data_IF_135206203366
#
_entry.id   IF_135206203366
#
_cell.length_a   1.000
_cell.length_b   1.000
_cell.length_c   1.000
_cell.angle_alpha   90.00
_cell.angle_beta   90.00
_cell.angle_gamma   90.00
#
_symmetry.space_group_name_H-M   'P 1'
#
loop_
_entity.id
_entity.type
_entity.pdbx_description
1 polymer ?
#
# COMPACT_ATOMS: atom_id res chain seq x y z
N UNK A 1 -33.98 19.35 56.99
CA UNK A 1 -35.24 18.78 57.92
C UNK A 1 -36.51 18.68 58.08
N UNK A 2 -36.97 17.44 57.23
CA UNK A 2 -38.29 17.48 56.93
C UNK A 2 -38.57 17.58 55.30
N UNK A 3 -38.69 16.40 54.83
CA UNK A 3 -39.50 15.40 54.75
C UNK A 3 -41.05 15.56 54.99
N UNK A 4 -41.41 15.14 53.59
CA UNK A 4 -42.94 13.89 53.51
C UNK A 4 -44.43 14.79 53.62
N UNK A 5 -45.00 14.68 52.54
CA UNK A 5 -46.05 14.26 52.44
C UNK A 5 -47.36 14.53 50.99
N UNK A 6 -47.30 13.51 50.56
CA UNK A 6 -48.26 13.61 49.10
C UNK A 6 -49.80 13.24 49.96
N UNK A 7 -50.86 13.18 49.33
CA UNK A 7 -51.33 12.29 48.35
C UNK A 7 -52.56 12.74 47.79
N UNK A 8 -53.42 12.15 46.56
CA UNK A 8 -54.46 11.84 46.33
C UNK A 8 -55.42 12.73 45.12
N UNK A 9 -56.08 12.65 44.80
CA UNK A 9 -56.73 11.22 44.21
C UNK A 9 -57.77 11.91 42.70
N UNK A 10 -57.83 11.42 41.47
CA UNK A 10 -59.49 11.17 40.97
C UNK A 10 -60.02 11.65 39.64
N UNK A 11 -60.10 11.23 38.85
CA UNK A 11 -61.34 11.45 37.42
C UNK A 11 -60.78 12.05 36.63
N UNK A 12 -61.03 11.79 35.33
CA UNK A 12 -61.95 11.52 34.17
C UNK A 12 -62.49 12.42 33.70
N UNK A 13 -63.17 12.71 32.62
CA UNK A 13 -63.03 11.99 31.02
C UNK A 13 -63.92 12.39 29.91
N UNK A 14 -63.04 12.48 28.93
CA UNK A 14 -63.55 12.63 27.67
C UNK A 14 -63.76 13.55 27.09
N UNK A 15 -63.05 13.63 26.04
CA UNK A 15 -63.61 14.24 24.30
C UNK A 15 -63.30 15.69 24.10
N UNK A 16 -62.17 15.67 23.15
CA UNK A 16 -62.56 16.30 21.74
C UNK A 16 -62.12 18.02 21.57
N UNK A 17 -61.67 17.79 20.56
CA UNK A 17 -61.24 18.38 19.20
C UNK A 17 -60.43 20.12 19.46
N UNK A 18 -59.35 19.99 18.29
CA UNK A 18 -59.15 21.06 17.65
C UNK A 18 -57.33 21.87 17.53
N UNK A 19 -56.74 21.49 16.66
CA UNK A 19 -55.71 22.77 16.15
C UNK A 19 -54.43 22.67 16.54
N UNK A 20 -54.23 22.34 15.83
CA UNK A 20 -52.33 22.77 15.13
C UNK A 20 -51.90 23.37 16.37
N UNK A 21 -50.41 22.67 16.37
CA UNK A 21 -49.48 23.22 17.14
C UNK A 21 -48.01 22.48 16.34
N UNK A 22 -47.72 23.71 15.38
CA UNK A 22 -46.58 23.76 15.06
C UNK A 22 -45.20 22.80 15.85
N UNK A 23 -45.17 21.51 15.83
CA UNK A 23 -44.11 20.60 16.44
C UNK A 23 -42.64 21.39 15.34
N UNK A 24 -42.18 22.54 15.97
CA UNK A 24 -40.59 22.47 15.98
C UNK A 24 -39.85 21.45 16.31
N UNK A 25 -39.69 20.59 15.86
CA UNK A 25 -38.54 19.35 15.69
C UNK A 25 -37.15 19.99 15.59
N UNK A 26 -36.66 20.24 16.52
CA UNK A 26 -35.36 20.44 16.86
C UNK A 26 -34.38 19.18 16.59
N UNK A 27 -34.69 18.95 15.33
CA UNK A 27 -33.86 18.15 14.67
C UNK A 27 -32.09 18.45 14.66
N UNK A 28 -31.62 18.28 16.10
CA UNK A 28 -30.30 18.32 16.50
C UNK A 28 -29.32 17.98 15.01
N UNK A 29 -29.20 18.26 14.10
CA UNK A 29 -27.71 18.12 13.06
C UNK A 29 -27.12 18.16 13.62
N UNK A 30 -26.74 16.34 14.79
CA UNK A 30 -26.02 16.54 15.00
C UNK A 30 -24.92 15.86 13.50
N UNK A 31 -24.24 16.50 13.05
CA UNK A 31 -23.17 16.73 11.83
C UNK A 31 -22.05 15.63 12.66
N UNK A 32 -22.58 14.07 12.80
CA UNK A 32 -21.29 13.95 13.37
C UNK A 32 -20.44 14.07 11.69
N UNK A 33 -19.37 15.11 12.50
CA UNK A 33 -18.08 15.26 12.15
C UNK A 33 -17.53 14.02 11.19
N UNK A 34 -17.58 13.14 10.42
CA UNK A 34 -17.43 11.59 9.87
C UNK A 34 -15.30 12.36 10.36
N UNK A 35 -14.98 11.86 10.90
CA UNK A 35 -13.42 12.45 11.53
C UNK A 35 -12.81 11.13 10.02
N UNK A 36 -11.97 12.32 9.60
CA UNK A 36 -11.33 12.26 8.04
C UNK A 36 -10.63 10.73 8.24
N UNK A 37 -11.46 9.55 8.29
CA UNK A 37 -10.82 8.10 8.03
C UNK A 37 -10.46 7.63 6.95
N UNK A 38 -9.50 6.61 7.03
CA UNK A 38 -9.68 5.97 5.86
C UNK A 38 -10.68 5.60 4.56
N UNK A 39 -10.35 6.27 3.47
CA UNK A 39 -11.89 5.85 2.48
C UNK A 39 -11.46 4.88 1.28
N UNK A 40 -11.69 3.53 1.74
CA UNK A 40 -11.12 2.28 0.63
C UNK A 40 -12.55 2.19 -0.28
N UNK A 41 -12.20 1.36 -1.15
CA UNK A 41 -12.65 0.88 -2.30
C UNK A 41 -12.29 -0.72 -2.09
N UNK A 42 -13.09 -1.34 -2.12
CA UNK A 42 -13.24 -2.98 -1.74
C UNK A 42 -13.00 -3.37 -2.85
N UNK A 43 -12.26 -4.67 -3.17
CA UNK A 43 -12.08 -5.28 -4.43
C UNK A 43 -13.11 -5.76 -4.79
N UNK A 44 -13.40 -6.67 -5.74
CA UNK A 44 -12.75 -5.95 -7.35
C UNK A 44 -12.98 -4.59 -7.43
N UNK A 45 -11.79 -4.44 -8.14
CA UNK A 45 -11.48 -2.63 -8.46
C UNK A 45 -11.87 -2.21 -10.22
N UNK A 46 -13.33 -2.87 -9.89
CA UNK A 46 -13.47 -3.03 -11.29
C UNK A 46 -14.58 -1.65 -11.54
N UNK A 47 -14.88 -1.39 -12.59
CA UNK A 47 -15.94 -0.19 -13.11
C UNK A 47 -17.26 0.15 -12.35
N UNK A 48 -17.56 -1.49 -11.78
CA UNK A 48 -18.74 -1.12 -11.09
C UNK A 48 -18.85 -0.70 -9.82
N UNK A 49 -17.36 -1.10 -8.78
CA UNK A 49 -17.01 -0.44 -7.79
C UNK A 49 -16.78 0.68 -7.76
N UNK A 50 -15.78 1.05 -8.68
CA UNK A 50 -15.28 2.52 -9.08
C UNK A 50 -16.61 3.25 -8.81
N UNK A 51 -17.79 2.97 -9.84
CA UNK A 51 -19.04 3.86 -9.91
C UNK A 51 -19.41 3.58 -8.56
N UNK A 52 -19.42 3.04 -7.25
CA UNK A 52 -20.03 3.47 -5.86
C UNK A 52 -18.70 3.93 -4.89
N UNK A 53 -17.17 4.39 -4.93
CA UNK A 53 -16.32 4.97 -4.78
C UNK A 53 -17.06 6.29 -3.62
N UNK A 54 -16.29 6.29 -2.63
CA UNK A 54 -16.82 6.78 -1.22
C UNK A 54 -16.31 8.49 -1.64
N UNK A 55 -14.84 8.59 -2.73
CA UNK A 55 -14.25 9.52 -3.01
C UNK A 55 -13.84 9.42 -4.41
N UNK A 56 -13.54 10.46 -5.64
CA UNK A 56 -13.32 10.52 -6.62
C UNK A 56 -12.05 9.75 -7.29
N UNK A 57 -10.81 9.76 -6.09
CA UNK A 57 -9.74 9.61 -6.32
C UNK A 57 -9.63 8.37 -6.69
N UNK A 58 -10.27 7.01 -5.40
CA UNK A 58 -10.44 5.99 -5.70
C UNK A 58 -10.85 5.10 -6.88
N UNK A 59 -11.85 5.63 -7.57
CA UNK A 59 -12.07 5.18 -8.11
C UNK A 59 -11.39 5.65 -9.79
N UNK A 60 -10.74 6.76 -9.53
CA UNK A 60 -9.58 7.05 -10.49
C UNK A 60 -8.58 5.98 -10.63
N UNK A 61 -8.12 6.02 -9.83
CA UNK A 61 -6.70 4.99 -9.60
C UNK A 61 -6.98 3.52 -9.65
N UNK A 62 -8.72 3.13 -9.87
CA UNK A 62 -8.88 2.09 -10.10
C UNK A 62 -8.83 1.12 -11.35
N UNK A 63 -9.52 2.37 -11.74
CA UNK A 63 -9.78 2.58 -13.46
C UNK A 63 -8.36 2.51 -13.82
N UNK A 64 -7.73 3.56 -13.43
CA UNK A 64 -6.16 3.67 -14.30
C UNK A 64 -5.25 1.99 -13.94
N UNK A 65 -5.37 1.47 -13.29
CA UNK A 65 -4.77 0.41 -12.76
C UNK A 65 -4.73 -1.01 -13.65
N UNK A 66 -6.16 -0.74 -14.23
CA UNK A 66 -6.66 -1.92 -15.26
C UNK A 66 -5.56 -2.15 -16.53
N UNK A 67 -5.68 -1.03 -17.10
CA UNK A 67 -4.53 -1.36 -18.43
C UNK A 67 -3.36 -1.74 -18.29
N UNK A 68 -2.77 -1.14 -16.59
CA UNK A 68 -1.10 -1.76 -16.72
C UNK A 68 -1.61 -3.39 -16.04
N UNK A 69 -2.60 -3.56 -15.35
CA UNK A 69 -2.27 -5.23 -15.38
C UNK A 69 -2.53 -6.25 -16.54
N UNK A 70 -3.02 -5.95 -17.70
CA UNK A 70 -2.88 -6.39 -19.02
C UNK A 70 -1.26 -6.60 -19.07
N UNK A 71 -0.60 -5.88 -18.54
CA UNK A 71 0.80 -6.09 -19.14
C UNK A 71 1.40 -6.97 -18.07
N UNK A 72 0.83 -6.86 -16.76
CA UNK A 72 1.72 -7.41 -15.62
C UNK A 72 0.72 -8.98 -14.86
N UNK A 73 0.88 -10.48 -16.01
CA UNK A 73 0.14 -11.05 -15.34
C UNK A 73 -0.06 -11.55 -14.33
N UNK A 74 1.23 -12.02 -13.20
CA UNK A 74 1.63 -12.02 -12.25
C UNK A 74 0.67 -10.95 -10.94
N UNK A 75 0.91 -9.77 -11.12
CA UNK A 75 0.21 -9.09 -10.40
C UNK A 75 -1.44 -8.52 -10.67
N UNK A 76 -2.19 -8.91 -11.82
CA UNK A 76 -3.14 -8.99 -12.23
C UNK A 76 -3.56 -10.60 -11.30
N UNK A 77 -3.13 -11.78 -11.27
CA UNK A 77 -3.41 -12.96 -10.60
C UNK A 77 -3.37 -11.98 -9.02
N UNK A 78 -2.36 -11.68 -8.68
CA UNK A 78 -2.16 -11.49 -7.25
C UNK A 78 -3.42 -10.41 -6.84
N UNK A 79 -3.80 -9.15 -7.49
CA UNK A 79 -5.20 -8.39 -7.42
C UNK A 79 -6.18 -9.85 -7.06
N UNK A 80 -6.81 -10.10 -8.14
CA UNK A 80 -7.74 -11.40 -8.15
C UNK A 80 -8.02 -12.28 -7.09
N UNK A 81 -6.53 -12.71 -6.42
CA UNK A 81 -6.72 -13.95 -5.52
C UNK A 81 -6.61 -13.45 -4.06
N UNK A 82 -5.56 -12.54 -3.93
CA UNK A 82 -5.68 -11.64 -2.52
C UNK A 82 -6.52 -10.95 -2.49
N UNK A 83 -7.41 -10.09 -3.31
CA UNK A 83 -8.37 -8.98 -3.78
C UNK A 83 -8.21 -7.76 -2.30
N UNK A 84 -7.05 -7.50 -2.43
CA UNK A 84 -6.95 -6.09 -1.60
C UNK A 84 -7.84 -5.06 -1.54
N UNK A 85 -8.42 -4.49 -0.16
CA UNK A 85 -8.96 -2.56 -0.17
C UNK A 85 -8.10 -1.80 -0.94
N UNK A 86 -8.43 -1.00 -1.64
CA UNK A 86 -7.85 0.27 -2.21
C UNK A 86 -8.14 1.26 -1.42
N UNK A 87 -7.03 2.11 -0.66
CA UNK A 87 -7.48 2.62 0.84
C UNK A 87 -6.75 4.39 0.42
N UNK A 88 -7.21 5.83 -0.06
CA UNK A 88 -6.44 6.61 0.74
C UNK A 88 -6.61 7.28 2.09
N UNK A 89 -5.84 7.68 2.28
CA UNK A 89 -5.19 7.94 4.18
C UNK A 89 -4.95 9.37 4.17
N UNK A 90 -5.11 10.51 4.70
CA UNK A 90 -4.32 11.30 5.14
C UNK A 90 -3.42 11.53 6.17
N UNK A 91 -3.46 10.13 7.03
CA UNK A 91 -2.95 9.74 8.22
C UNK A 91 -1.86 8.78 8.15
N UNK A 92 -1.28 9.13 7.26
CA UNK A 92 0.16 8.44 6.90
C UNK A 92 1.15 9.11 7.64
N UNK A 93 2.69 8.41 8.44
CA UNK A 93 3.45 9.47 9.14
C UNK A 93 4.63 8.42 8.10
N UNK A 94 5.87 9.16 7.78
CA UNK A 94 7.09 8.54 7.34
C UNK A 94 7.17 7.96 5.65
N UNK A 95 5.83 6.73 5.94
CA UNK A 95 5.54 5.88 4.23
C UNK A 95 4.62 7.23 3.66
N UNK A 96 5.09 6.53 2.60
CA UNK A 96 3.45 7.12 0.84
C UNK A 96 2.53 6.41 0.35
N UNK A 97 2.94 5.03 0.93
CA UNK A 97 2.02 3.84 0.68
C UNK A 97 2.79 2.75 1.41
N UNK A 98 1.64 1.61 1.81
CA UNK A 98 2.10 0.41 2.50
C UNK A 98 0.73 -0.55 2.08
N UNK A 99 1.12 -2.00 2.20
CA UNK A 99 0.27 -3.15 2.30
C UNK A 99 0.01 -3.61 3.62
N UNK A 100 -1.14 -3.47 3.85
CA UNK A 100 -1.46 -4.14 5.09
C UNK A 100 -1.69 -5.76 5.08
N UNK A 101 -0.83 -6.37 4.85
CA UNK A 101 -1.24 -8.20 5.22
C UNK A 101 -1.50 -8.69 6.05
N UNK A 102 -1.81 -8.24 7.22
CA UNK A 102 -3.13 -9.03 7.92
C UNK A 102 -5.03 -8.98 7.63
N UNK A 103 -4.81 -7.49 7.27
CA UNK A 103 -6.48 -7.84 6.52
C UNK A 103 -6.25 -6.67 5.21
N UNK A 104 -5.57 -7.47 4.13
CA UNK A 104 -5.45 -6.93 2.77
C UNK A 104 -5.54 -5.62 2.69
N UNK A 105 -4.91 -4.69 2.61
CA UNK A 105 -5.70 -3.71 2.04
C UNK A 105 -4.37 -2.81 1.65
N UNK A 106 -4.18 -2.06 0.40
CA UNK A 106 -3.12 -1.12 -0.08
C UNK A 106 -3.26 0.23 0.37
N UNK A 107 -3.09 0.84 1.30
CA UNK A 107 -3.38 2.05 1.72
C UNK A 107 -1.76 3.12 1.00
N UNK A 108 -3.04 4.02 0.44
CA UNK A 108 -1.76 5.55 -0.30
C UNK A 108 -2.41 6.31 0.31
N UNK A 109 -1.08 7.69 0.75
CA UNK A 109 -1.07 8.80 1.40
C UNK A 109 -2.23 9.78 -0.06
N UNK A 110 -3.38 10.64 0.29
CA UNK A 110 -4.17 11.16 -0.07
C UNK A 110 -3.65 12.75 -0.10
N UNK A 111 -2.63 13.09 0.74
CA UNK A 111 -1.95 14.09 -0.17
C UNK A 111 -0.82 14.54 -1.03
N UNK A 112 0.05 13.13 -0.89
CA UNK A 112 0.67 13.14 -2.48
C UNK A 112 0.22 13.42 -4.07
N UNK A 113 0.68 14.35 -4.84
CA UNK A 113 0.08 14.52 -6.12
C UNK A 113 -0.61 12.76 -7.07
N UNK A 114 -1.68 12.79 -7.27
CA UNK A 114 -2.45 11.84 -7.87
C UNK A 114 -0.97 11.01 -8.73
N UNK A 115 -0.11 11.82 -9.35
CA UNK A 115 0.77 11.06 -10.36
C UNK A 115 1.81 10.34 -9.20
N UNK A 116 2.16 10.73 -8.12
CA UNK A 116 2.91 9.51 -7.51
C UNK A 116 2.31 8.82 -7.09
N UNK A 117 0.72 8.94 -6.29
CA UNK A 117 0.09 7.67 -5.94
C UNK A 117 -0.16 6.73 -7.07
N UNK A 118 -0.19 7.13 -8.35
CA UNK A 118 -0.28 5.90 -9.50
C UNK A 118 1.62 4.88 -9.52
N UNK A 119 2.48 6.11 -9.05
CA UNK A 119 3.53 5.09 -8.72
C UNK A 119 4.08 4.31 -7.44
N UNK A 120 3.44 4.54 -6.55
CA UNK A 120 3.29 4.10 -5.28
C UNK A 120 2.54 2.77 -5.19
N UNK A 121 0.87 3.21 -6.21
CA UNK A 121 0.15 1.89 -6.23
C UNK A 121 1.12 0.63 -7.37
N UNK A 122 1.79 0.80 -8.10
CA UNK A 122 2.60 0.11 -8.87
C UNK A 122 3.82 -0.76 -7.96
N UNK A 123 4.32 0.26 -6.81
CA UNK A 123 4.83 -0.76 -6.01
C UNK A 123 4.38 -1.34 -5.20
N UNK A 124 3.15 -0.88 -4.32
CA UNK A 124 2.60 -1.60 -3.79
C UNK A 124 1.78 -3.38 -4.40
N UNK A 125 1.21 -2.99 -5.67
CA UNK A 125 0.97 -4.06 -6.27
C UNK A 125 2.04 -5.11 -6.45
N UNK A 126 3.37 -4.56 -6.57
CA UNK A 126 4.49 -5.29 -6.19
C UNK A 126 4.26 -6.41 -5.44
N UNK A 127 4.61 -5.66 -4.19
CA UNK A 127 4.51 -6.62 -2.74
C UNK A 127 3.32 -7.60 -2.65
N UNK A 128 2.34 -7.16 -3.26
CA UNK A 128 1.10 -7.86 -3.37
C UNK A 128 1.47 -9.53 -4.04
N UNK A 129 2.33 -8.88 -5.71
CA UNK A 129 2.27 -10.34 -6.05
C UNK A 129 3.68 -11.33 -5.32
N UNK A 130 4.48 -10.06 -4.45
CA UNK A 130 5.45 -10.80 -3.69
C UNK A 130 4.64 -11.86 -2.55
N UNK A 131 3.92 -11.32 -1.97
CA UNK A 131 2.69 -11.79 -0.87
C UNK A 131 2.01 -12.96 -1.41
N UNK A 132 1.75 -13.33 -3.03
CA UNK A 132 1.16 -14.61 -2.96
C UNK A 132 1.77 -15.54 -3.88
N UNK A 133 3.36 -14.95 -3.93
CA UNK A 133 4.30 -15.87 -4.02
C UNK A 133 5.42 -16.01 -2.94
N UNK A 134 4.33 -16.46 -1.87
CA UNK A 134 5.26 -16.75 -0.37
C UNK A 134 6.51 -15.98 0.45
N UNK A 135 6.85 -14.52 -0.25
CA UNK A 135 7.45 -13.72 -0.09
C UNK A 135 6.87 -12.92 1.15
N UNK A 136 7.17 -13.38 2.62
CA UNK A 136 6.97 -12.43 3.42
C UNK A 136 8.10 -12.78 4.46
N UNK A 137 9.33 -11.87 5.01
CA UNK A 137 10.17 -12.63 5.55
C UNK A 137 10.02 -12.49 7.09
N UNK A 138 10.03 -14.07 7.61
CA UNK A 138 9.28 -14.98 8.20
C UNK A 138 10.28 -14.63 9.65
N UNK A 139 9.73 -14.92 10.97
CA UNK A 139 10.58 -14.75 12.22
C UNK A 139 11.17 -15.92 12.67
N UNK A 140 11.28 -16.93 11.49
CA UNK A 140 12.11 -18.00 11.75
C UNK A 140 13.72 -17.86 11.30
N UNK A 141 13.99 -16.42 10.56
CA UNK A 141 15.35 -16.09 9.82
C UNK A 141 15.69 -15.24 10.66
N UNK A 142 17.23 -15.22 11.09
CA UNK A 142 18.20 -14.16 12.07
C UNK A 142 17.52 -12.81 11.34
N UNK A 143 17.51 -11.82 12.54
CA UNK A 143 16.94 -10.32 12.31
C UNK A 143 18.08 -9.44 11.00
N UNK A 144 19.19 -10.39 11.15
CA UNK A 144 20.16 -9.51 9.65
C UNK A 144 19.51 -10.10 8.38
N UNK A 145 18.99 -11.23 8.41
CA UNK A 145 18.95 -12.43 7.51
C UNK A 145 17.41 -11.51 7.15
N UNK A 146 16.52 -11.36 7.88
CA UNK A 146 14.99 -10.77 7.67
C UNK A 146 15.64 -9.26 7.45
N UNK A 147 16.00 -8.31 7.75
CA UNK A 147 16.59 -7.07 7.07
C UNK A 147 17.06 -7.26 5.16
N UNK A 148 17.80 -8.53 5.52
CA UNK A 148 18.15 -8.63 3.80
C UNK A 148 17.49 -9.09 2.96
N UNK A 149 16.38 -9.71 3.33
CA UNK A 149 15.22 -9.89 2.71
C UNK A 149 14.39 -9.03 2.88
N UNK A 150 14.35 -8.16 3.48
CA UNK A 150 13.22 -6.71 3.04
C UNK A 150 13.79 -5.56 2.38
N UNK A 151 14.96 -5.77 2.87
CA UNK A 151 16.26 -4.45 1.27
C UNK A 151 15.91 -5.34 -0.02
N UNK A 152 15.52 -6.63 -0.32
CA UNK A 152 15.61 -7.28 -1.73
C UNK A 152 13.91 -7.67 -2.19
N UNK A 153 13.30 -7.27 -1.26
CA UNK A 153 11.71 -6.91 -1.57
C UNK A 153 11.92 -5.71 -2.17
N UNK A 154 11.93 -4.55 -1.08
CA UNK A 154 12.00 -3.29 -1.50
C UNK A 154 12.43 -2.74 -3.15
N UNK A 155 13.80 -3.19 -3.21
CA UNK A 155 14.72 -3.05 -4.38
C UNK A 155 13.95 -3.86 -5.65
N UNK A 156 12.91 -5.19 -5.34
CA UNK A 156 12.13 -5.75 -6.31
C UNK A 156 10.91 -4.66 -6.54
N UNK A 157 10.90 -4.48 -5.89
CA UNK A 157 9.63 -3.45 -5.88
C UNK A 157 9.34 -2.09 -6.63
N UNK A 158 11.23 -1.45 -6.03
CA UNK A 158 11.03 -0.38 -6.97
C UNK A 158 11.53 -0.55 -8.22
N UNK A 159 12.37 -1.86 -8.47
CA UNK A 159 12.88 -1.71 -9.72
C UNK A 159 11.74 -2.09 -10.88
N UNK A 160 10.70 -3.35 -10.37
CA UNK A 160 9.32 -3.60 -10.96
C UNK A 160 8.47 -2.33 -11.32
N UNK A 161 8.30 -1.42 -10.06
CA UNK A 161 7.50 -0.04 -10.27
C UNK A 161 7.76 0.68 -11.62
N UNK A 162 8.87 0.96 -11.49
CA UNK A 162 9.75 1.32 -12.54
C UNK A 162 9.68 1.45 -13.78
N UNK A 163 10.17 -0.25 -14.14
CA UNK A 163 9.82 -0.98 -15.50
C UNK A 163 8.30 -0.55 -16.07
N UNK A 164 7.09 -0.66 -15.00
CA UNK A 164 5.83 -0.36 -15.42
C UNK A 164 5.67 0.71 -15.74
N UNK A 165 6.37 1.84 -15.25
CA UNK A 165 6.24 2.96 -15.12
C UNK A 165 6.71 3.92 -16.23
N UNK A 166 7.93 2.86 -16.97
CA UNK A 166 8.59 3.34 -18.32
C UNK A 166 7.73 2.30 -19.39
N UNK A 167 7.41 1.32 -19.31
CA UNK A 167 6.31 0.96 -20.25
C UNK A 167 5.00 1.52 -20.44
N UNK A 168 4.58 2.21 -19.34
CA UNK A 168 3.09 3.38 -19.37
C UNK A 168 3.98 4.24 -20.28
N UNK A 169 4.98 4.95 -20.07
CA UNK A 169 5.51 6.15 -21.27
C UNK A 169 5.39 5.80 -22.55
N UNK A 170 6.10 4.50 -22.61
CA UNK A 170 5.80 4.44 -23.99
C UNK A 170 5.04 4.45 -24.86
N UNK A 171 3.76 4.14 -23.53
CA UNK A 171 2.65 3.81 -24.58
C UNK A 171 1.42 5.69 -24.50
N UNK A 172 2.25 5.80 -24.13
CA UNK A 172 1.86 7.55 -23.63
C UNK A 172 1.60 8.07 -22.70
N UNK A 173 1.44 7.65 -21.51
CA UNK A 173 1.27 7.57 -19.95
C UNK A 173 2.31 7.74 -19.29
N UNK A 174 3.19 8.84 -19.34
CA UNK A 174 4.72 9.36 -18.47
C UNK A 174 4.28 9.74 -17.18
N UNK A 175 3.12 9.76 -16.81
CA UNK A 175 2.48 11.00 -15.86
C UNK A 175 3.47 9.76 -14.09
N UNK A 176 2.97 8.13 -14.32
CA UNK A 176 3.61 7.64 -13.02
C UNK A 176 5.44 8.07 -13.16
N UNK A 177 5.80 7.76 -14.13
CA UNK A 177 7.25 7.34 -14.60
C UNK A 177 7.86 9.15 -14.15
N UNK A 178 7.19 10.50 -14.57
CA UNK A 178 7.75 11.49 -14.11
C UNK A 178 7.42 11.83 -12.75
N UNK A 179 6.52 11.33 -12.16
CA UNK A 179 6.75 11.57 -10.63
C UNK A 179 7.77 10.19 -9.62
N UNK A 180 7.74 9.27 -10.63
CA UNK A 180 8.44 8.27 -9.61
C UNK A 180 10.22 8.84 -9.70
N UNK A 181 10.54 9.17 -11.31
CA UNK A 181 11.46 9.97 -11.57
C UNK A 181 11.79 11.30 -10.97
N UNK A 182 10.59 12.43 -10.52
CA UNK A 182 11.04 13.62 -9.44
C UNK A 182 11.45 12.96 -7.96
N UNK A 183 10.66 11.91 -7.70
CA UNK A 183 10.50 11.61 -5.89
C UNK A 183 11.83 11.33 -5.35
N UNK A 184 12.60 12.26 -4.22
CA UNK A 184 13.90 12.26 -3.86
C UNK A 184 14.52 11.10 -3.76
N UNK A 185 13.29 9.81 -2.87
CA UNK A 185 14.04 8.47 -2.76
C UNK A 185 13.67 7.47 -3.20
N UNK A 186 13.48 7.77 -4.34
CA UNK A 186 13.59 7.14 -5.62
C UNK A 186 14.50 7.68 -7.00
N UNK A 187 14.35 8.77 -6.76
CA UNK A 187 14.98 9.58 -8.02
C UNK A 187 16.44 8.69 -8.47
N UNK A 188 17.53 8.49 -8.02
CA UNK A 188 18.66 7.69 -7.70
C UNK A 188 18.14 6.48 -9.13
N UNK A 189 17.53 5.59 -8.86
CA UNK A 189 17.49 4.60 -9.48
C UNK A 189 16.39 4.51 -10.41
N UNK A 190 15.47 5.84 -10.31
CA UNK A 190 14.70 6.02 -11.90
C UNK A 190 16.02 6.39 -12.77
N UNK A 191 17.09 7.06 -12.53
CA UNK A 191 18.32 7.65 -12.86
C UNK A 191 18.74 6.87 -13.73
N UNK A 192 19.34 5.71 -13.05
CA UNK A 192 19.83 4.86 -13.73
C UNK A 192 19.31 3.24 -14.22
N UNK A 193 17.77 3.70 -14.30
CA UNK A 193 17.17 2.71 -14.76
C UNK A 193 17.01 3.19 -16.26
N UNK A 194 16.87 4.84 -16.63
CA UNK A 194 16.45 5.43 -17.71
C UNK A 194 17.62 5.41 -18.18
N UNK A 195 19.03 5.49 -18.27
CA UNK A 195 20.01 5.48 -18.59
C UNK A 195 20.28 4.20 -19.21
N UNK A 196 19.96 3.12 -18.46
CA UNK A 196 20.66 1.90 -18.92
C UNK A 196 19.18 1.48 -20.01
N UNK A 197 18.29 1.79 -19.94
CA UNK A 197 17.38 1.43 -20.86
C UNK A 197 17.31 2.26 -22.51
N UNK A 198 17.71 3.93 -22.39
CA UNK A 198 18.19 4.89 -23.27
C UNK A 198 19.16 4.20 -24.01
N UNK A 199 20.38 3.74 -23.71
CA UNK A 199 21.32 2.87 -23.99
C UNK A 199 21.25 1.81 -24.83
N UNK A 200 19.90 1.36 -24.70
CA UNK A 200 19.32 0.31 -25.43
C UNK A 200 19.51 -1.49 -24.89
N UNK A 201 20.14 -1.15 -23.13
CA UNK A 201 19.88 -2.43 -22.44
C UNK A 201 18.02 -2.72 -22.77
N UNK A 202 17.62 -4.10 -22.32
CA UNK A 202 16.43 -4.93 -22.62
C UNK A 202 15.94 -4.61 -21.16
N UNK A 203 14.58 -4.34 -21.14
CA UNK A 203 13.96 -4.35 -19.71
C UNK A 203 14.44 -4.90 -18.43
N UNK A 204 14.40 -6.37 -18.36
CA UNK A 204 15.52 -6.79 -17.77
C UNK A 204 16.37 -6.64 -17.05
N UNK A 205 17.57 -5.94 -18.07
CA UNK A 205 18.69 -5.91 -17.29
C UNK A 205 18.62 -4.65 -17.05
N UNK A 206 17.90 -3.63 -17.44
CA UNK A 206 17.11 -2.05 -16.63
C UNK A 206 16.94 -2.51 -15.52
N UNK A 207 16.10 -3.30 -15.40
CA UNK A 207 15.32 -3.32 -14.05
C UNK A 207 16.78 -4.18 -13.19
N UNK A 208 17.55 -4.95 -13.73
CA UNK A 208 18.21 -5.61 -12.28
C UNK A 208 19.50 -4.56 -12.12
N UNK A 209 19.72 -3.49 -12.96
CA UNK A 209 20.34 -2.13 -12.45
C UNK A 209 19.40 -1.21 -11.35
N UNK A 210 18.61 -1.07 -12.00
CA UNK A 210 17.48 -0.16 -11.23
C UNK A 210 17.28 -0.87 -9.16
N UNK A 211 17.60 -2.49 -9.95
CA UNK A 211 17.46 -2.98 -8.30
C UNK A 211 18.87 -2.96 -7.35
N UNK A 212 20.05 -2.97 -8.61
CA UNK A 212 20.92 -2.84 -7.76
C UNK A 212 21.30 -1.52 -7.09
N UNK A 213 20.81 -0.31 -7.94
CA UNK A 213 20.96 1.20 -7.40
C UNK A 213 20.17 1.21 -6.30
N UNK A 214 19.27 0.60 -6.20
CA UNK A 214 18.43 0.48 -4.35
C UNK A 214 19.29 0.69 -3.14
N UNK A 215 20.37 -0.26 -3.52
CA UNK A 215 21.29 -0.75 -2.85
C UNK A 215 22.52 0.11 -2.18
N UNK A 216 22.48 0.84 -3.31
CA UNK A 216 23.65 2.24 -3.09
C UNK A 216 23.33 3.25 -2.05
N UNK A 217 22.09 3.44 -1.88
CA UNK A 217 21.10 4.75 -1.07
C UNK A 217 21.23 4.01 0.25
N UNK A 218 22.58 4.57 1.17
CA UNK A 218 22.79 3.94 2.73
C UNK A 218 21.81 4.42 3.43
N UNK A 219 21.43 6.18 3.64
CA UNK A 219 20.12 6.30 4.16
C UNK A 219 18.90 5.42 4.22
N UNK A 220 18.40 5.03 3.04
CA UNK A 220 17.73 3.96 2.20
C UNK A 220 17.44 2.63 3.77
N UNK A 221 19.11 2.20 3.29
CA UNK A 221 19.08 0.70 3.95
C UNK A 221 19.15 0.89 5.60
N UNK A 222 19.47 2.36 5.92
CA UNK A 222 19.58 2.54 7.37
C UNK A 222 17.99 2.62 7.81
N UNK A 223 17.48 3.54 7.11
CA UNK A 223 15.76 3.50 7.27
C UNK A 223 15.19 2.31 7.59
N UNK A 224 15.38 1.47 6.39
CA UNK A 224 14.71 -0.12 6.24
C UNK A 224 15.56 -1.00 7.13
N UNK A 225 16.42 -0.88 8.05
CA UNK A 225 17.46 -1.57 8.96
C UNK A 225 16.46 -1.75 9.94
N UNK A 226 16.42 -0.34 10.41
CA UNK A 226 15.21 0.37 11.91
C UNK A 226 14.14 -0.34 11.83
N UNK A 227 13.64 0.03 10.26
CA UNK A 227 12.46 -0.72 10.04
C UNK A 227 11.87 -1.81 10.33
N UNK A 228 12.74 -2.84 9.55
CA UNK A 228 12.48 -4.23 9.60
C UNK A 228 12.97 -4.79 11.21
N UNK A 229 13.98 -4.57 11.78
CA UNK A 229 14.22 -4.68 13.01
C UNK A 229 13.08 -4.17 14.01
N UNK A 230 12.31 -3.29 13.95
CA UNK A 230 11.61 -3.13 14.64
C UNK A 230 10.01 -3.89 14.43
N UNK A 231 9.48 -4.26 12.90
CA UNK A 231 8.56 -4.83 12.81
C UNK A 231 9.08 -6.55 12.91
N UNK A 232 10.29 -6.77 13.04
CA UNK A 232 10.50 -8.05 13.17
C UNK A 232 10.56 -8.43 14.87
N UNK A 233 10.86 -7.65 16.14
CA UNK A 233 10.54 -7.41 17.29
C UNK A 233 9.00 -7.43 17.58
N UNK A 234 8.69 -6.64 17.22
CA UNK A 234 6.80 -6.43 17.22
C UNK A 234 6.03 -7.61 16.45
N UNK A 235 6.65 -8.49 15.93
CA UNK A 235 6.18 -9.79 15.30
C UNK A 235 6.31 -10.96 16.41
N UNK A 236 7.79 -10.96 17.16
CA UNK A 236 8.29 -11.84 18.14
C UNK A 236 7.22 -11.35 19.15
N UNK A 237 7.03 -10.37 19.85
CA UNK A 237 6.35 -9.94 20.56
C UNK A 237 4.78 -10.16 20.86
N UNK A 238 3.98 -10.13 19.83
CA UNK A 238 2.72 -10.42 19.84
C UNK A 238 2.74 -11.74 19.34
N UNK A 239 3.18 -12.60 18.52
CA UNK A 239 3.69 -13.95 18.21
C UNK A 239 4.13 -15.16 19.24
N UNK A 240 4.30 -14.53 20.59
CA UNK A 240 5.27 -14.90 21.80
C UNK A 240 6.37 -16.06 20.99
N UNK A 241 7.16 -15.63 19.94
CA UNK A 241 7.94 -16.59 19.30
C UNK A 241 9.42 -16.03 19.77
N UNK A 242 10.22 -17.34 19.75
CA UNK A 242 11.71 -17.56 19.90
C UNK A 242 12.05 -16.62 18.47
N UNK A 243 13.51 -15.97 19.06
CA UNK A 243 14.32 -15.65 17.81
C UNK A 243 14.91 -16.87 17.15
N UNK A 244 14.40 -16.71 15.59
CA UNK A 244 15.19 -17.30 14.19
C UNK A 244 16.75 -17.31 14.55
N UNK A 245 16.98 -18.43 14.15
CA UNK A 245 18.25 -18.79 13.61
C UNK A 245 18.65 -19.00 11.99
N UNK A 246 17.32 -19.00 11.37
CA UNK A 246 17.66 -19.62 9.70
C UNK A 246 18.17 -18.30 9.02
N UNK A 247 18.89 -18.53 7.78
CA UNK A 247 19.52 -17.96 6.83
C UNK A 247 18.83 -18.07 5.74
N UNK A 248 18.91 -16.50 5.18
CA UNK A 248 18.06 -16.03 3.51
C UNK A 248 18.67 -17.65 3.05
N UNK A 249 18.06 -17.88 2.19
CA UNK A 249 18.14 -19.37 1.46
C UNK A 249 19.24 -18.66 -0.07
N UNK A 250 19.68 -19.58 -0.37
CA UNK A 250 20.70 -19.23 -1.37
C UNK A 250 20.12 -18.69 -3.10
N UNK A 251 18.87 -19.66 -3.00
CA UNK A 251 18.06 -19.26 -4.52
C UNK A 251 17.30 -17.95 -3.96
N UNK A 252 16.75 -17.29 -2.94
CA UNK A 252 15.96 -16.24 -2.59
C UNK A 252 15.50 -15.43 -3.88
N UNK A 253 16.98 -14.63 -4.35
CA UNK A 253 16.85 -13.59 -5.37
C UNK A 253 16.51 -14.51 -6.41
N UNK A 254 17.34 -15.86 -6.70
CA UNK A 254 16.17 -16.21 -7.96
C UNK A 254 14.97 -16.44 -8.38
N UNK A 255 14.30 -16.41 -6.91
CA UNK A 255 12.84 -17.21 -7.04
C UNK A 255 12.23 -15.54 -6.92
N UNK A 256 12.73 -14.69 -6.70
CA UNK A 256 12.00 -13.10 -6.20
C UNK A 256 11.98 -12.47 -7.79
N UNK A 257 13.28 -12.45 -8.15
CA UNK A 257 13.47 -11.70 -9.49
C UNK A 257 13.24 -12.19 -10.95
N UNK A 258 11.59 -11.93 -10.65
CA UNK A 258 10.99 -12.84 -12.12
C UNK A 258 10.12 -11.28 -12.04
N UNK A 259 9.86 -10.65 -13.27
CA UNK A 259 8.81 -10.09 -13.61
C UNK A 259 7.77 -10.13 -14.23
N UNK A 260 6.93 -8.99 -13.96
CA UNK A 260 5.47 -9.28 -13.94
C UNK A 260 5.10 -10.19 -15.13
N UNK A 261 5.52 -10.43 -16.04
CA UNK A 261 5.44 -11.26 -17.18
C UNK A 261 6.29 -12.71 -17.19
N UNK A 262 6.84 -12.75 -16.34
CA UNK A 262 7.18 -14.39 -15.68
C UNK A 262 8.77 -14.37 -16.27
N UNK A 263 9.47 -13.43 -17.34
CA UNK A 263 10.77 -13.24 -17.46
C UNK A 263 11.52 -13.08 -16.31
N UNK A 264 12.92 -13.55 -16.29
CA UNK A 264 13.54 -13.68 -15.07
C UNK A 264 14.44 -12.22 -15.17
N UNK A 265 14.67 -11.37 -14.14
CA UNK A 265 16.54 -10.69 -14.17
C UNK A 265 17.40 -10.74 -13.31
N UNK A 266 18.28 -10.08 -13.48
CA UNK A 266 19.15 -10.75 -12.85
C UNK A 266 19.41 -10.02 -11.93
N UNK A 267 19.59 -10.08 -10.30
CA UNK A 267 19.32 -9.52 -9.28
C UNK A 267 20.25 -10.56 -8.32
N UNK A 268 21.20 -9.78 -6.99
CA UNK A 268 22.12 -10.11 -6.07
C UNK A 268 22.09 -9.49 -5.16
N UNK A 269 21.99 -9.45 -3.72
CA UNK A 269 22.60 -8.45 -2.65
C UNK A 269 24.08 -7.81 -3.31
N UNK A 270 24.20 -6.72 -3.29
CA UNK A 270 25.82 -6.53 -4.03
C UNK A 270 26.72 -6.69 -2.87
N UNK A 271 27.82 -7.14 -2.58
CA UNK A 271 28.79 -6.93 -1.87
C UNK A 271 29.01 -5.84 -1.04
N UNK A 272 27.82 -5.35 -0.02
CA UNK A 272 28.01 -4.27 0.68
C UNK A 272 28.32 -4.92 2.13
N UNK A 273 29.35 -3.89 2.87
CA UNK A 273 29.38 -3.90 4.30
C UNK A 273 28.07 -3.62 4.73
N UNK A 274 27.14 -3.91 5.85
CA UNK A 274 26.90 -3.53 6.46
C UNK A 274 27.16 -2.71 7.55
N UNK A 275 26.49 -1.40 7.76
CA UNK A 275 26.92 -0.69 8.73
C UNK A 275 27.16 -1.63 10.16
#
# INVERSE_FOLDING_TARGET
MTANGSPFRFLASVSALSRAALAVACLSLFSVEAEAGDACLPAPWDAAAAQQAAIPELAALALWVEPVLAAAPSMEKALRTVAPDLCLSTRLFGARGYLDVEGPRIVIDLRVPVSLRRGILLHELRHLDQLLRGFCPANDLTPLDNSRATYALEADASAVSLLLAWQLRAKGDATAWEALAAWPQQADIAAQFAAAAEAGADLPAAAALAFAQWYAGQERRELYYLSSCSDYLDREDRGHLLRGSARLSGDFFQRLCVLPDGRPYRCAEPGLSLP
#
